data_IF_231130934142
#
_entry.id   IF_231130934142
#
_cell.length_a   1.000
_cell.length_b   1.000
_cell.length_c   1.000
_cell.angle_alpha   90.00
_cell.angle_beta   90.00
_cell.angle_gamma   90.00
#
_symmetry.space_group_name_H-M   'P 1'
#
loop_
_entity.id
_entity.type
_entity.pdbx_description
1 polymer ?
#
# COMPACT_ATOMS: atom_id res chain seq x y z
N UNK A 1 10.67 -17.16 -6.14
CA UNK A 1 9.69 -16.35 -4.96
C UNK A 1 7.99 -16.50 -5.46
N UNK A 2 7.23 -16.83 -4.70
CA UNK A 2 5.77 -16.74 -5.35
C UNK A 2 5.27 -15.74 -4.06
N UNK A 3 4.31 -14.58 -4.88
CA UNK A 3 3.79 -13.88 -4.84
C UNK A 3 2.11 -13.95 -4.58
N UNK A 4 1.13 -13.08 -3.41
CA UNK A 4 -0.03 -12.96 -4.04
C UNK A 4 -0.38 -11.64 -4.29
N UNK A 5 -1.32 -11.21 -5.32
CA UNK A 5 -2.03 -10.22 -5.39
C UNK A 5 -3.58 -10.29 -4.71
N UNK A 6 -3.82 -9.73 -3.95
CA UNK A 6 -5.65 -9.65 -3.53
C UNK A 6 -6.18 -8.74 -4.65
N UNK A 7 -6.77 -9.90 -5.07
CA UNK A 7 -8.51 -9.09 -6.22
C UNK A 7 -9.59 -8.73 -5.11
N UNK A 8 -9.74 -7.73 -4.78
CA UNK A 8 -11.27 -7.29 -4.62
C UNK A 8 -12.01 -6.46 -5.27
N UNK A 9 -11.79 -7.09 -6.38
CA UNK A 9 -13.02 -6.72 -7.34
C UNK A 9 -12.02 -4.46 -7.77
N UNK A 10 -11.03 -4.57 -7.67
CA UNK A 10 -10.58 -3.09 -7.76
C UNK A 10 -9.35 -3.07 -7.82
N UNK A 11 -8.58 -2.20 -8.89
CA UNK A 11 -6.96 -2.06 -8.41
C UNK A 11 -6.45 -2.24 -10.01
N UNK A 12 -5.18 -1.69 -10.52
CA UNK A 12 -4.21 -2.08 -11.70
C UNK A 12 -3.66 -3.26 -11.07
N UNK A 13 -4.57 -4.21 -11.06
CA UNK A 13 -3.82 -5.76 -10.71
C UNK A 13 -2.87 -6.06 -11.99
N UNK A 14 -3.26 -5.62 -12.88
CA UNK A 14 -2.17 -6.31 -14.66
C UNK A 14 -0.71 -5.80 -14.87
N UNK A 15 -1.28 -4.27 -14.19
CA UNK A 15 0.01 -3.48 -14.53
C UNK A 15 1.15 -3.90 -13.30
N UNK A 16 0.42 -4.18 -12.17
CA UNK A 16 1.56 -4.51 -10.86
C UNK A 16 2.09 -5.64 -10.92
N UNK A 17 1.21 -6.80 -11.57
CA UNK A 17 1.78 -8.16 -12.11
C UNK A 17 2.75 -8.37 -12.72
N UNK A 18 2.70 -7.33 -13.73
CA UNK A 18 3.82 -7.56 -14.83
C UNK A 18 5.23 -6.56 -14.13
N UNK A 19 5.03 -5.66 -13.31
CA UNK A 19 6.11 -4.81 -13.07
C UNK A 19 6.52 -5.95 -11.81
N UNK A 20 6.15 -6.98 -11.51
CA UNK A 20 6.74 -7.94 -10.47
C UNK A 20 7.37 -8.93 -11.20
N UNK A 21 6.97 -9.58 -12.15
CA UNK A 21 7.00 -10.64 -12.77
C UNK A 21 8.46 -10.25 -13.46
N UNK A 22 8.57 -9.03 -14.02
CA UNK A 22 9.88 -8.20 -14.40
C UNK A 22 11.07 -8.37 -13.39
N UNK A 23 10.68 -8.62 -12.51
CA UNK A 23 11.65 -8.51 -11.38
C UNK A 23 12.04 -10.02 -10.95
N UNK A 24 11.26 -10.59 -11.63
CA UNK A 24 11.57 -12.39 -10.96
C UNK A 24 10.83 -12.91 -10.19
N UNK A 25 9.33 -12.48 -9.73
CA UNK A 25 8.30 -12.98 -9.14
C UNK A 25 7.27 -13.98 -9.63
N UNK A 26 7.34 -15.65 -9.43
CA UNK A 26 6.13 -15.78 -9.89
C UNK A 26 4.58 -15.23 -9.03
N UNK A 27 3.74 -14.64 -9.72
CA UNK A 27 2.54 -13.88 -8.78
C UNK A 27 1.57 -14.20 -9.31
N UNK A 28 0.26 -14.70 -8.21
CA UNK A 28 -1.05 -15.29 -8.56
C UNK A 28 -1.97 -13.89 -8.29
N UNK A 29 -3.54 -13.80 -8.70
CA UNK A 29 -4.02 -13.23 -8.03
C UNK A 29 -4.69 -14.28 -7.06
N UNK A 30 -5.43 -13.79 -5.97
CA UNK A 30 -6.24 -14.70 -5.09
C UNK A 30 -7.32 -13.48 -4.25
N UNK A 31 -8.58 -14.58 -4.02
CA UNK A 31 -9.59 -13.33 -3.30
C UNK A 31 -10.22 -13.87 -2.20
N UNK A 32 -9.41 -14.75 -1.38
CA UNK A 32 -8.94 -15.05 -0.21
C UNK A 32 -7.83 -14.69 0.55
N UNK A 33 -7.92 -14.54 1.85
CA UNK A 33 -6.24 -14.69 2.51
C UNK A 33 -6.29 -16.58 2.80
N UNK A 34 -7.11 -17.19 2.90
CA UNK A 34 -7.03 -18.71 3.38
C UNK A 34 -5.76 -19.13 2.32
N UNK A 35 -6.06 -19.13 1.36
CA UNK A 35 -4.67 -19.34 0.02
C UNK A 35 -3.31 -18.25 0.24
N UNK A 36 -3.47 -17.38 1.19
CA UNK A 36 -2.14 -16.39 1.45
C UNK A 36 -1.55 -16.91 1.93
N UNK A 37 -1.23 -18.28 3.01
CA UNK A 37 -0.38 -18.44 3.48
C UNK A 37 0.65 -19.12 2.44
N UNK A 38 0.50 -19.33 1.44
CA UNK A 38 1.37 -20.09 0.86
C UNK A 38 2.26 -19.72 0.03
N UNK A 39 1.96 -18.32 0.40
CA UNK A 39 2.87 -17.33 -0.46
C UNK A 39 3.64 -16.59 0.47
N UNK A 40 5.31 -16.41 -0.36
CA UNK A 40 5.81 -15.40 0.58
C UNK A 40 5.83 -13.96 0.74
N UNK A 41 4.77 -13.48 0.14
CA UNK A 41 4.53 -11.83 0.23
C UNK A 41 3.05 -11.99 -0.31
N UNK A 42 2.29 -10.62 0.38
CA UNK A 42 1.14 -10.28 0.01
C UNK A 42 1.17 -8.68 -0.32
N UNK A 43 0.79 -8.52 -1.69
CA UNK A 43 0.24 -7.21 -1.98
C UNK A 43 -1.40 -6.95 -2.36
N UNK A 44 -1.93 -5.86 -1.84
CA UNK A 44 -3.36 -5.11 -1.75
C UNK A 44 -2.91 -3.77 -2.39
N UNK A 45 -3.53 -4.40 -3.97
CA UNK A 45 -3.64 -2.92 -5.29
C UNK A 45 -4.49 -2.10 -4.73
N UNK A 46 -4.60 -0.78 -5.31
CA UNK A 46 -5.23 0.19 -5.12
C UNK A 46 -5.58 1.12 -5.99
N UNK A 47 -6.65 1.20 -6.57
CA UNK A 47 -7.61 1.87 -7.09
C UNK A 47 -9.20 1.43 -6.62
N UNK A 48 -10.08 2.39 -6.79
CA UNK A 48 -11.47 2.14 -6.14
C UNK A 48 -11.75 2.61 -4.87
N UNK A 49 -12.99 2.42 -4.29
CA UNK A 49 -13.88 3.24 -3.36
C UNK A 49 -13.50 2.34 -2.19
N UNK A 50 -13.16 2.89 -0.70
CA UNK A 50 -13.25 2.12 0.69
C UNK A 50 -14.18 1.19 1.02
N UNK A 51 -15.79 0.98 1.11
CA UNK A 51 -16.54 0.42 1.68
C UNK A 51 -16.52 -0.89 0.78
N UNK A 52 -16.75 -1.06 -0.69
CA UNK A 52 -16.21 -2.33 -1.47
C UNK A 52 -15.76 -2.69 -1.17
N UNK A 53 -14.31 -2.30 -0.75
CA UNK A 53 -13.17 -3.29 -0.92
C UNK A 53 -12.54 -3.50 0.49
N UNK A 54 -13.22 -3.06 1.57
CA UNK A 54 -13.28 -4.03 2.65
C UNK A 54 -13.86 -4.73 2.84
N UNK A 55 -15.84 -5.00 2.28
CA UNK A 55 -16.64 -5.93 2.24
C UNK A 55 -15.98 -6.99 1.80
N UNK A 56 -15.40 -6.75 0.18
CA UNK A 56 -14.69 -7.73 -0.38
C UNK A 56 -13.87 -8.73 0.71
N UNK A 57 -12.84 -8.17 0.88
CA UNK A 57 -11.85 -8.50 1.96
C UNK A 57 -12.83 -9.46 3.07
N UNK A 58 -13.69 -9.13 3.79
CA UNK A 58 -14.20 -9.94 4.91
C UNK A 58 -15.02 -10.63 4.06
N UNK A 59 -15.86 -10.59 3.35
CA UNK A 59 -17.20 -11.85 2.83
C UNK A 59 -16.44 -12.94 2.49
N UNK A 60 -14.80 -12.84 1.81
CA UNK A 60 -14.38 -13.86 1.24
C UNK A 60 -13.29 -14.56 1.80
N UNK A 61 -12.96 -14.19 3.02
CA UNK A 61 -12.18 -14.66 3.73
C UNK A 61 -12.70 -15.48 5.48
N UNK A 62 -12.20 -16.58 5.60
CA UNK A 62 -12.89 -17.44 6.88
C UNK A 62 -11.58 -16.49 8.03
N UNK A 63 -9.75 -16.12 7.68
CA UNK A 63 -9.31 -15.94 7.95
C UNK A 63 -9.02 -14.43 8.16
N UNK A 64 -8.84 -13.66 9.25
CA UNK A 64 -9.05 -12.29 9.63
C UNK A 64 -7.85 -11.81 8.76
N UNK A 65 -7.44 -10.22 8.62
CA UNK A 65 -6.68 -9.79 7.80
C UNK A 65 -5.86 -9.71 9.39
N UNK A 66 -6.09 -9.56 10.30
CA UNK A 66 -5.73 -9.30 11.51
C UNK A 66 -4.49 -10.42 11.73
N UNK A 67 -5.44 -12.01 11.48
CA UNK A 67 -4.62 -12.91 12.47
C UNK A 67 -3.58 -13.00 11.14
N UNK A 68 -4.28 -12.95 9.82
CA UNK A 68 -2.96 -13.17 8.58
C UNK A 68 -1.58 -12.91 8.71
N UNK A 69 -1.50 -11.40 9.40
CA UNK A 69 -0.56 -10.44 9.72
C UNK A 69 0.30 -11.01 10.49
N UNK A 70 -0.21 -11.34 11.52
CA UNK A 70 0.73 -12.47 12.49
C UNK A 70 1.36 -13.35 12.30
N UNK A 71 1.50 -13.48 11.18
CA UNK A 71 2.24 -14.91 10.76
C UNK A 71 4.14 -14.22 10.45
N UNK A 72 4.04 -13.09 9.99
CA UNK A 72 5.33 -11.88 9.62
C UNK A 72 5.06 -12.13 8.16
N UNK A 73 3.73 -12.80 7.36
CA UNK A 73 4.28 -12.53 6.00
C UNK A 73 4.20 -11.01 5.55
N UNK A 74 5.22 -10.41 4.92
CA UNK A 74 5.54 -9.36 4.42
C UNK A 74 3.92 -8.62 3.44
N UNK A 75 3.46 -7.91 3.76
CA UNK A 75 2.63 -6.98 3.14
C UNK A 75 2.40 -5.64 2.79
N UNK A 76 2.57 -5.48 1.56
CA UNK A 76 2.24 -3.96 0.52
C UNK A 76 1.18 -3.55 0.55
N UNK A 77 0.37 -2.87 1.45
CA UNK A 77 -0.61 -2.02 0.41
C UNK A 77 -0.11 -0.57 -0.39
N UNK A 78 -1.03 -0.84 -1.52
CA UNK A 78 -0.76 0.48 -2.47
C UNK A 78 -1.97 1.10 -2.40
N UNK A 79 -1.50 2.57 -2.23
CA UNK A 79 -2.99 3.33 -2.66
C UNK A 79 -3.71 3.31 -1.49
N UNK A 80 -4.95 2.82 -2.47
CA UNK A 80 -6.29 2.01 -1.05
C UNK A 80 -5.82 0.73 -0.31
N UNK A 81 -5.01 0.36 -0.96
CA UNK A 81 -4.70 -0.46 -0.09
C UNK A 81 -3.51 -0.39 0.97
N UNK A 82 -3.27 0.71 1.19
CA UNK A 82 -2.31 1.06 2.16
C UNK A 82 -3.40 1.60 3.32
N UNK A 83 -4.55 2.65 2.79
CA UNK A 83 -5.67 3.22 3.49
C UNK A 83 -6.40 2.35 4.06
N UNK A 84 -6.77 0.64 3.39
CA UNK A 84 -7.58 0.10 4.95
C UNK A 84 -7.21 -0.50 5.47
N UNK A 85 -4.92 -0.48 6.11
CA UNK A 85 -4.78 -0.69 7.20
C UNK A 85 -5.43 0.22 8.13
N UNK A 86 -5.88 0.78 8.14
CA UNK A 86 -6.13 2.21 9.07
C UNK A 86 -7.58 1.58 9.54
N UNK A 87 -8.55 2.38 10.40
CA UNK A 87 -9.41 2.17 11.48
C UNK A 87 -11.01 2.51 10.72
N UNK A 88 -10.99 3.47 9.63
CA UNK A 88 -11.89 4.07 9.05
C UNK A 88 -11.35 4.77 8.03
N UNK A 89 -12.01 5.24 7.28
CA UNK A 89 -12.26 6.36 5.94
C UNK A 89 -13.32 7.58 6.25
N UNK A 90 -12.93 8.50 5.67
CA UNK A 90 -14.25 9.32 5.33
C UNK A 90 -14.62 9.20 4.02
N UNK A 91 -14.15 8.14 3.23
CA UNK A 91 -14.82 7.99 2.06
C UNK A 91 -15.77 6.96 2.10
N UNK A 92 -15.64 6.40 3.40
CA UNK A 92 -17.19 5.32 3.71
C UNK A 92 -17.25 4.93 5.26
N UNK A 93 -17.99 4.40 5.47
CA UNK A 93 -18.79 4.18 6.87
C UNK A 93 -18.25 2.57 7.20
N UNK A 94 -17.53 1.56 6.47
CA UNK A 94 -16.85 0.78 7.09
C UNK A 94 -15.72 0.78 8.01
N UNK A 95 -15.70 0.10 8.63
CA UNK A 95 -14.35 -0.10 9.61
C UNK A 95 -13.13 -0.80 8.38
N UNK A 96 -12.25 -0.11 8.58
CA UNK A 96 -10.78 -0.10 7.76
C UNK A 96 -10.45 -1.86 8.69
N UNK A 97 -9.01 -2.34 7.94
CA UNK A 97 -8.61 -3.03 8.64
C UNK A 97 -7.83 -3.63 10.15
N UNK A 98 -7.94 -2.15 10.81
CA UNK A 98 -7.56 -1.74 11.88
C UNK A 98 -6.29 -2.55 12.81
N UNK A 99 -5.15 -2.68 11.66
CA UNK A 99 -3.72 -3.30 11.67
C UNK A 99 -3.06 -1.96 12.49
N UNK A 100 -3.38 -0.48 11.56
CA UNK A 100 -2.76 0.44 12.19
C UNK A 100 -3.74 1.45 12.29
N UNK A 101 -2.96 1.77 13.75
CA UNK A 101 -4.20 2.93 14.72
C UNK A 101 -3.92 4.34 13.83
N UNK A 102 -5.48 5.15 13.60
CA UNK A 102 -5.64 6.39 12.91
C UNK A 102 -6.87 6.29 11.92
N UNK A 103 -6.69 7.41 10.99
CA UNK A 103 -7.59 7.17 10.42
C UNK A 103 -7.43 7.93 8.41
N UNK A 104 -7.94 7.72 7.34
CA UNK A 104 -7.77 8.02 6.29
C UNK A 104 -9.15 9.43 6.28
N UNK A 105 -8.44 10.73 5.80
CA UNK A 105 -9.36 11.95 5.47
C UNK A 105 -9.02 12.77 4.24
N UNK A 106 -10.14 12.88 3.79
CA UNK A 106 -9.93 13.95 2.76
C UNK A 106 -8.85 15.19 2.07
N UNK A 107 -8.13 14.92 1.42
CA UNK A 107 -7.24 16.03 1.08
C UNK A 107 -8.13 17.19 1.45
N UNK A 108 -7.00 18.68 1.81
CA UNK A 108 -8.04 20.09 1.71
C UNK A 108 -8.34 20.54 0.74
N UNK A 109 -9.43 20.90 0.67
CA UNK A 109 -10.20 21.36 -0.55
C UNK A 109 -9.75 22.60 -0.96
N UNK A 110 -8.28 23.26 -0.58
CA UNK A 110 -7.81 24.13 -0.98
C UNK A 110 -6.83 23.82 -1.98
N UNK A 111 -6.49 22.95 -2.29
CA UNK A 111 -5.76 21.82 -3.26
C UNK A 111 -6.61 21.30 -4.30
N UNK A 112 -5.96 21.29 -5.68
CA UNK A 112 -6.50 20.30 -6.73
C UNK A 112 -6.91 18.98 -6.13
N UNK A 113 -8.03 18.21 -6.04
CA UNK A 113 -8.49 16.81 -5.56
C UNK A 113 -8.98 16.23 -7.06
N UNK A 114 -8.15 15.64 -7.50
CA UNK A 114 -7.41 14.45 -6.70
C UNK A 114 -5.80 14.85 -6.59
N UNK A 115 -5.22 14.45 -5.77
CA UNK A 115 -4.12 14.79 -6.23
C UNK A 115 -3.30 13.72 -7.56
N UNK A 116 -3.02 13.91 -8.52
CA UNK A 116 -2.61 13.60 -9.67
C UNK A 116 -1.80 13.93 -10.11
N UNK A 117 -0.35 12.88 -10.58
CA UNK A 117 0.44 13.35 -11.44
C UNK A 117 2.05 12.58 -10.76
N UNK A 118 2.75 13.24 -11.25
CA UNK A 118 4.21 12.88 -10.72
C UNK A 118 4.76 14.06 -9.54
N UNK A 119 4.87 14.08 -8.31
CA UNK A 119 5.83 14.62 -6.97
C UNK A 119 6.72 14.29 -6.75
N UNK A 120 7.56 14.55 -5.51
CA UNK A 120 8.62 13.95 -4.72
C UNK A 120 8.09 13.74 -3.76
N UNK A 121 9.08 12.62 -2.92
CA UNK A 121 9.54 12.06 -1.57
C UNK A 121 10.03 12.16 -0.95
N UNK A 122 9.86 12.85 0.67
CA UNK A 122 10.78 13.21 1.65
C UNK A 122 11.54 12.12 1.89
N UNK A 123 11.92 11.59 2.11
CA UNK A 123 12.64 10.30 3.04
C UNK A 123 12.92 11.55 4.89
N UNK A 124 12.12 10.29 5.80
CA UNK A 124 12.21 10.80 6.98
C UNK A 124 13.40 10.23 7.39
N UNK A 125 13.23 8.89 7.28
CA UNK A 125 13.73 7.81 8.13
C UNK A 125 14.35 6.65 6.95
N UNK A 126 15.21 5.65 7.15
CA UNK A 126 15.68 4.59 7.03
C UNK A 126 14.60 3.81 6.95
N UNK A 127 14.64 3.08 6.15
CA UNK A 127 13.14 1.47 5.39
C UNK A 127 13.91 0.62 4.67
N UNK A 128 14.14 -0.79 4.60
CA UNK A 128 13.84 -1.56 4.03
C UNK A 128 13.43 -1.16 2.58
N UNK A 129 12.08 -0.51 2.48
CA UNK A 129 11.69 -0.08 1.15
C UNK A 129 12.07 0.53 0.58
N UNK A 130 12.66 1.44 0.54
CA UNK A 130 13.59 2.79 0.55
C UNK A 130 14.81 2.65 0.45
N UNK A 131 15.74 1.45 0.71
CA UNK A 131 16.74 1.06 0.26
C UNK A 131 17.39 1.25 -1.25
N UNK A 132 18.23 2.63 -0.93
CA UNK A 132 18.87 2.63 -2.89
C UNK A 132 17.84 3.67 -3.60
N UNK A 133 17.24 4.07 -2.61
CA UNK A 133 15.94 5.00 -2.82
C UNK A 133 16.35 6.25 -3.05
N UNK A 134 16.67 7.70 -3.54
CA UNK A 134 17.28 9.19 -3.38
C UNK A 134 16.07 9.44 -3.01
N UNK A 135 16.82 10.41 -1.72
CA UNK A 135 15.57 11.63 -1.72
C UNK A 135 15.30 12.16 -2.73
N UNK A 136 14.13 12.68 -2.57
CA UNK A 136 13.60 13.96 -3.58
C UNK A 136 13.25 13.36 -4.70
N UNK A 137 13.08 11.58 -4.80
CA UNK A 137 12.62 10.94 -5.93
C UNK A 137 11.47 11.44 -6.32
N UNK A 138 11.19 11.14 -7.33
CA UNK A 138 9.84 11.19 -7.92
C UNK A 138 9.20 10.20 -8.59
N UNK A 139 7.76 10.14 -7.73
CA UNK A 139 6.63 9.23 -8.09
C UNK A 139 5.64 9.35 -8.67
N UNK A 140 4.48 8.74 -9.01
CA UNK A 140 3.50 9.10 -9.52
C UNK A 140 2.19 8.81 -8.32
N UNK A 141 1.35 9.58 -8.13
CA UNK A 141 0.05 9.80 -7.06
C UNK A 141 -1.21 10.15 -7.74
N UNK A 142 -2.35 9.22 -7.48
CA UNK A 142 -3.44 9.28 -8.00
C UNK A 142 -4.48 9.09 -6.42
N UNK A 143 -4.24 10.29 -5.69
CA UNK A 143 -5.65 10.08 -4.67
C UNK A 143 -6.44 11.33 -4.03
N UNK A 144 -7.26 10.84 -3.30
CA UNK A 144 -8.28 11.91 -3.05
C UNK A 144 -8.00 12.11 -1.45
N UNK A 145 -7.44 11.36 -0.87
CA UNK A 145 -7.54 10.74 0.54
C UNK A 145 -6.29 10.86 1.31
N UNK A 146 -5.68 10.76 1.94
CA UNK A 146 -4.43 10.06 2.70
C UNK A 146 -4.70 9.85 4.50
N UNK A 147 -3.83 8.87 4.69
CA UNK A 147 -3.62 8.57 5.82
C UNK A 147 -3.51 9.41 6.76
N UNK A 148 -4.07 9.57 7.92
CA UNK A 148 -3.60 9.95 9.43
C UNK A 148 -2.82 9.02 10.32
N UNK A 149 -2.15 8.90 10.49
CA UNK A 149 -1.71 8.13 11.59
C UNK A 149 -1.95 8.64 12.66
N UNK A 150 -2.14 7.80 14.09
CA UNK A 150 -2.11 8.47 15.30
C UNK A 150 -0.57 8.13 16.08
N UNK A 151 0.01 7.36 15.58
CA UNK A 151 1.45 7.68 15.99
C UNK A 151 2.01 7.83 14.39
N UNK A 152 3.10 9.08 14.69
CA UNK A 152 3.47 9.53 13.10
C UNK A 152 4.76 8.85 13.01
N UNK A 153 5.55 7.68 14.26
CA UNK A 153 7.04 7.22 13.64
C UNK A 153 6.65 5.83 12.75
N UNK A 154 5.30 6.15 12.31
CA UNK A 154 5.36 4.80 11.12
C UNK A 154 5.30 4.98 9.48
N UNK A 155 5.29 6.66 10.09
CA UNK A 155 5.88 7.33 8.28
C UNK A 155 6.84 7.99 8.14
N UNK A 156 7.21 6.72 7.20
CA UNK A 156 8.71 6.55 6.63
C UNK A 156 8.96 7.72 5.71
N UNK A 157 8.38 8.44 5.03
CA UNK A 157 8.39 9.32 3.92
C UNK A 157 7.04 10.11 3.89
N UNK A 158 7.60 11.18 3.15
CA UNK A 158 6.16 11.83 2.94
C UNK A 158 6.32 12.69 1.48
N UNK A 159 5.09 12.93 0.73
CA UNK A 159 5.38 13.99 -0.12
C UNK A 159 4.30 15.84 0.18
N UNK A 160 4.99 16.81 -0.03
CA UNK A 160 4.69 17.89 0.07
C UNK A 160 3.35 18.53 -1.16
N UNK A 161 2.41 18.18 -0.73
CA UNK A 161 1.20 18.93 -1.54
C UNK A 161 0.11 19.88 -0.68
N UNK A 162 1.29 21.13 -0.27
CA UNK A 162 0.87 22.28 0.57
C UNK A 162 0.30 21.43 1.75
N UNK A 163 0.14 20.77 2.62
CA UNK A 163 0.37 19.43 3.46
C UNK A 163 1.27 18.37 3.33
N UNK A 164 1.83 18.07 4.57
CA UNK A 164 2.44 16.48 4.47
C UNK A 164 1.75 15.83 4.07
N UNK A 165 1.85 14.61 2.93
CA UNK A 165 1.00 13.31 3.02
C UNK A 165 1.81 12.45 3.34
N UNK A 166 1.88 11.32 4.13
CA UNK A 166 2.45 10.20 3.79
C UNK A 166 2.47 9.50 2.94
N UNK A 167 4.31 9.58 2.44
CA UNK A 167 4.20 8.87 0.68
C UNK A 167 3.98 7.36 1.35
N UNK A 168 5.14 6.95 2.80
CA UNK A 168 5.51 5.87 2.71
C UNK A 168 5.22 5.18 4.16
N UNK A 169 4.47 4.34 4.65
CA UNK A 169 4.71 3.88 6.35
C UNK A 169 5.08 2.51 6.02
N UNK A 170 5.49 2.09 6.86
CA UNK A 170 5.82 0.76 7.58
C UNK A 170 5.65 0.86 9.47
N UNK A 171 5.02 -0.62 9.54
CA UNK A 171 4.97 -1.19 11.06
C UNK A 171 5.28 -2.57 11.00
N UNK A 172 6.47 -3.53 11.55
CA UNK A 172 6.83 -4.67 11.08
C UNK A 172 6.76 -5.19 9.85
N UNK A 173 5.84 -6.19 9.33
CA UNK A 173 6.16 -6.72 8.00
C UNK A 173 4.97 -6.22 7.09
N UNK A 174 4.40 -5.01 7.86
CA UNK A 174 3.45 -4.13 6.79
C UNK A 174 3.82 -2.63 5.92
N UNK A 175 3.52 -2.89 5.09
CA UNK A 175 4.69 -1.71 4.19
C UNK A 175 3.22 -0.87 3.37
N UNK A 176 3.24 0.24 3.19
CA UNK A 176 2.06 1.34 2.61
C UNK A 176 2.91 2.11 1.59
N UNK A 177 2.47 2.44 0.49
CA UNK A 177 2.64 3.21 -0.44
C UNK A 177 1.26 3.97 -0.50
N UNK A 178 1.05 5.52 -0.80
CA UNK A 178 0.51 6.33 -1.24
C UNK A 178 0.37 6.95 -2.45
N UNK A 179 1.70 6.31 -3.13
CA UNK A 179 2.16 6.51 -4.72
C UNK A 179 1.95 4.96 -5.59
N UNK A 180 1.88 5.02 -6.74
CA UNK A 180 1.53 3.71 -7.39
C UNK A 180 2.83 3.49 -7.67
N UNK A 181 3.94 2.03 -7.23
CA UNK A 181 5.33 2.14 -7.40
C UNK A 181 5.15 1.22 -8.96
N UNK A 182 4.30 0.75 -9.20
CA UNK A 182 4.09 0.06 -10.52
C UNK A 182 4.14 1.54 -11.85
N UNK A 183 4.09 2.37 -11.65
CA UNK A 183 3.49 3.56 -12.42
C UNK A 183 4.71 4.45 -12.25
N UNK A 184 5.45 4.13 -11.39
CA UNK A 184 6.96 5.34 -10.88
C UNK A 184 7.96 4.89 -11.65
N UNK A 185 8.24 4.41 -12.32
CA UNK A 185 9.34 4.35 -13.57
C UNK A 185 10.21 2.94 -12.59
N UNK A 186 11.75 3.86 -12.78
CA UNK A 186 13.03 3.18 -11.90
C UNK A 186 12.73 3.24 -10.52
N UNK A 187 12.24 4.24 -10.07
CA UNK A 187 12.35 4.64 -8.44
C UNK A 187 11.08 3.39 -7.93
N UNK A 188 9.86 3.52 -8.18
CA UNK A 188 8.90 2.06 -8.43
C UNK A 188 9.39 0.60 -8.38
N UNK A 189 10.17 0.48 -9.51
CA UNK A 189 10.31 -0.31 -9.85
C UNK A 189 11.82 -0.95 -8.33
N UNK A 190 13.03 0.42 -8.21
CA UNK A 190 13.97 0.01 -7.28
C UNK A 190 12.96 -0.65 -5.44
N UNK A 191 11.99 0.08 -5.57
CA UNK A 191 10.78 0.10 -4.36
C UNK A 191 9.98 -1.64 -4.08
N UNK A 192 9.49 -2.02 -5.67
CA UNK A 192 9.24 -3.32 -5.35
C UNK A 192 9.98 -4.29 -5.60
N UNK A 193 11.69 -4.29 -6.04
CA UNK A 193 12.59 -4.62 -5.64
C UNK A 193 13.14 -5.27 -4.09
N UNK A 194 13.05 -4.25 -3.52
CA UNK A 194 13.06 -4.23 -2.24
C UNK A 194 12.46 -4.76 -1.17
N UNK A 195 10.75 -4.76 -1.80
CA UNK A 195 9.47 -5.88 -0.72
C UNK A 195 10.15 -7.17 -1.46
N UNK A 196 10.52 -7.50 -2.49
CA UNK A 196 10.73 -8.70 -2.85
C UNK A 196 11.94 -9.28 -2.11
N UNK A 197 13.20 -8.25 -1.86
CA UNK A 197 14.17 -8.89 -0.85
C UNK A 197 13.27 -9.42 0.85
N UNK A 198 12.36 -8.31 1.52
CA UNK A 198 11.78 -8.61 2.29
C UNK A 198 11.00 -9.91 2.52
N UNK A 199 10.27 -10.34 1.37
CA UNK A 199 9.97 -11.23 1.19
C UNK A 199 10.56 -12.54 1.28
N UNK A 200 12.10 -12.41 0.99
CA UNK A 200 12.82 -13.59 1.13
C UNK A 200 13.38 -13.70 2.46
N UNK A 201 13.21 -12.91 3.65
CA UNK A 201 13.63 -13.63 4.93
C UNK A 201 13.18 -14.12 5.42
#
# INVERSE_FOLDING_TARGET
MKLAIFDYGAGNIFSLRIALEKQGASVDVINNFDAANNYSGLLLPGVGNFDPAIRSIRDYSSTSFSDYVKDKTPVLGICLGMEMFFEKSEEGKEKGLAVMEGEVVLLPNKFKIPHMGWNNIKIKKSNPLLDGVPDSSWVYFVHSYRVKPKNPDIVVADSDYGIDVPAVISKGNLYGTQFHPEKSGKIGSTMLQNFLRECKK
#
